data_IF_258376234515
#
_entry.id   IF_258376234515
#
_cell.length_a   1.000
_cell.length_b   1.000
_cell.length_c   1.000
_cell.angle_alpha   90.00
_cell.angle_beta   90.00
_cell.angle_gamma   90.00
#
_symmetry.space_group_name_H-M   'P 1'
#
loop_
_entity.id
_entity.type
_entity.pdbx_description
1 polymer ?
#
# COMPACT_ATOMS: atom_id res chain seq x y z
N UNK A 1 1.18 -10.51 -13.44
CA UNK A 1 1.25 -9.05 -12.81
C UNK A 1 0.67 -8.91 -11.11
N UNK A 2 -0.49 -9.72 -11.43
CA UNK A 2 -1.53 -9.69 -10.01
C UNK A 2 -1.01 -10.48 -8.85
N UNK A 3 -0.80 -11.61 -9.26
CA UNK A 3 -0.07 -12.61 -8.24
C UNK A 3 1.38 -12.09 -7.80
N UNK A 4 1.83 -11.47 -8.69
CA UNK A 4 3.72 -11.13 -8.05
C UNK A 4 3.59 -9.91 -7.16
N UNK A 5 2.42 -8.77 -8.03
CA UNK A 5 2.48 -7.69 -6.46
C UNK A 5 1.85 -8.39 -5.54
N UNK A 6 0.77 -9.25 -5.49
CA UNK A 6 0.74 -9.55 -4.38
C UNK A 6 1.31 -10.55 -3.32
N UNK A 7 2.35 -11.20 -3.71
CA UNK A 7 3.50 -11.72 -2.90
C UNK A 7 4.37 -10.92 -2.07
N UNK A 8 4.24 -9.11 -3.14
CA UNK A 8 5.23 -8.09 -2.40
C UNK A 8 4.33 -7.38 -1.53
N UNK A 9 3.32 -7.55 -1.98
CA UNK A 9 2.45 -5.83 -1.45
C UNK A 9 1.92 -6.70 -0.01
N UNK A 10 1.48 -8.02 0.24
CA UNK A 10 0.47 -8.91 0.96
C UNK A 10 1.44 -8.56 2.64
N UNK A 11 2.99 -9.11 2.67
CA UNK A 11 3.24 -8.51 3.51
C UNK A 11 3.78 -7.42 4.37
N UNK A 12 3.92 -6.41 3.48
CA UNK A 12 3.76 -5.09 4.01
C UNK A 12 2.58 -4.48 4.51
N UNK A 13 1.26 -5.17 3.95
CA UNK A 13 -0.07 -4.80 4.42
C UNK A 13 -0.19 -5.05 5.80
N UNK A 14 0.58 -6.85 6.16
CA UNK A 14 0.36 -7.29 7.07
C UNK A 14 0.94 -6.39 8.39
N UNK A 15 2.36 -6.05 8.13
CA UNK A 15 3.18 -5.23 8.85
C UNK A 15 2.76 -4.01 9.36
N UNK A 16 1.99 -3.17 8.41
CA UNK A 16 1.41 -1.57 8.56
C UNK A 16 -0.15 -2.18 9.53
N UNK A 17 -0.49 -2.96 9.14
CA UNK A 17 -1.93 -3.58 9.98
C UNK A 17 -1.64 -3.95 11.46
N UNK A 18 -0.77 -4.80 11.51
CA UNK A 18 -0.33 -4.84 12.99
C UNK A 18 0.25 -3.48 13.44
N UNK A 19 0.77 -3.24 13.25
CA UNK A 19 1.36 -1.95 13.69
C UNK A 19 0.22 -0.90 14.61
N UNK A 20 -0.40 -0.87 13.50
CA UNK A 20 -1.97 0.04 13.71
C UNK A 20 -2.94 -0.37 14.84
N UNK A 21 -2.86 -2.23 14.63
CA UNK A 21 -3.53 -2.57 16.02
C UNK A 21 -2.54 -2.39 17.34
N UNK A 22 -1.49 -2.35 17.54
CA UNK A 22 0.06 -2.26 18.58
C UNK A 22 -0.46 -1.07 18.68
N UNK A 23 -0.63 -0.33 18.40
CA UNK A 23 -0.42 1.32 18.81
C UNK A 23 -1.79 1.91 19.54
N UNK A 24 -3.31 0.81 19.45
CA UNK A 24 -3.96 0.69 20.44
C UNK A 24 -3.43 0.76 21.95
N UNK A 25 -4.48 1.44 22.87
CA UNK A 25 -4.07 1.00 24.12
C UNK A 25 -4.63 -0.18 24.83
N UNK A 26 -3.58 -0.89 25.47
CA UNK A 26 -3.44 -2.04 25.82
C UNK A 26 -4.83 -3.16 26.66
N UNK A 27 -5.12 -1.82 27.34
CA UNK A 27 -6.77 -1.88 28.43
C UNK A 27 -8.07 -1.87 27.20
N UNK A 28 -7.60 -1.74 25.99
CA UNK A 28 -9.06 -2.59 25.31
C UNK A 28 -8.89 -4.12 25.30
N UNK A 29 -8.02 -3.91 24.83
CA UNK A 29 -7.46 -5.83 24.93
C UNK A 29 -7.79 -6.25 26.68
N UNK A 30 -7.03 -5.68 27.37
CA UNK A 30 -7.82 -6.48 29.06
C UNK A 30 -9.21 -6.07 29.57
N UNK A 31 -10.05 -5.33 29.17
CA UNK A 31 -11.09 -5.05 29.15
C UNK A 31 -12.20 -5.88 28.29
N UNK A 32 -11.89 -6.21 27.42
CA UNK A 32 -12.51 -7.36 26.29
C UNK A 32 -12.55 -8.70 27.23
N UNK A 33 -11.30 -8.95 28.20
CA UNK A 33 -11.30 -10.29 28.22
C UNK A 33 -11.67 -10.40 29.54
N UNK A 34 -11.82 -9.17 30.74
CA UNK A 34 -12.76 -9.38 31.74
C UNK A 34 -14.32 -9.14 31.54
N UNK A 35 -14.59 -9.15 30.41
CA UNK A 35 -16.00 -9.14 30.05
C UNK A 35 -15.81 -10.64 29.70
N UNK A 36 -15.26 -11.41 29.53
CA UNK A 36 -15.52 -12.73 29.10
C UNK A 36 -15.35 -12.86 27.90
N UNK A 37 -14.88 -11.69 26.87
CA UNK A 37 -15.07 -12.33 25.56
C UNK A 37 -14.21 -13.29 25.18
N UNK A 38 -14.50 -14.27 23.78
CA UNK A 38 -13.85 -15.13 23.17
C UNK A 38 -12.66 -14.36 22.60
N UNK A 39 -11.58 -15.03 22.21
CA UNK A 39 -10.68 -14.97 21.44
C UNK A 39 -10.74 -14.43 20.05
N UNK A 40 -11.85 -14.69 18.84
CA UNK A 40 -12.33 -14.26 17.96
C UNK A 40 -13.07 -12.93 18.43
N UNK A 41 -14.02 -12.81 19.41
CA UNK A 41 -14.55 -11.45 20.00
C UNK A 41 -13.48 -10.77 19.85
N UNK A 42 -12.10 -10.89 20.68
CA UNK A 42 -11.16 -9.87 21.30
C UNK A 42 -10.42 -9.49 20.03
N UNK A 43 -10.29 -10.06 19.23
CA UNK A 43 -9.58 -9.92 17.74
C UNK A 43 -10.67 -9.11 17.13
N UNK A 44 -11.85 -9.43 16.75
CA UNK A 44 -12.95 -8.67 16.16
C UNK A 44 -12.78 -6.80 16.53
N UNK A 45 -13.16 -6.68 18.02
CA UNK A 45 -12.86 -5.77 18.55
C UNK A 45 -11.65 -4.93 18.10
N UNK A 46 -10.43 -5.09 18.35
CA UNK A 46 -8.93 -4.44 17.93
C UNK A 46 -9.25 -4.35 16.58
N UNK A 47 -9.89 -4.77 15.52
CA UNK A 47 -10.20 -4.58 14.34
C UNK A 47 -10.58 -3.52 14.29
N UNK A 48 -12.05 -3.18 14.89
CA UNK A 48 -12.77 -2.25 14.97
C UNK A 48 -12.37 -1.41 15.41
N UNK A 49 -12.04 -0.88 16.13
CA UNK A 49 -10.81 -0.11 17.28
C UNK A 49 -10.01 1.08 15.81
N UNK A 50 -8.92 -0.34 15.54
CA UNK A 50 -7.94 0.23 14.40
C UNK A 50 -8.52 0.54 13.24
N UNK A 51 -9.87 0.42 13.04
CA UNK A 51 -10.16 0.44 11.49
C UNK A 51 -9.80 1.52 10.72
N UNK A 52 -9.25 2.94 11.56
CA UNK A 52 -8.76 3.97 10.78
C UNK A 52 -7.29 4.05 10.48
N UNK A 53 -6.27 3.22 11.29
CA UNK A 53 -5.43 2.62 11.12
C UNK A 53 -4.85 1.54 10.16
N UNK A 54 -5.88 0.59 9.91
CA UNK A 54 -5.97 -0.55 8.88
C UNK A 54 -6.50 0.24 7.78
N UNK A 55 -7.46 0.99 7.60
CA UNK A 55 -7.30 1.87 6.02
C UNK A 55 -5.98 2.50 5.52
N UNK A 56 -5.34 3.19 6.50
CA UNK A 56 -4.10 4.15 6.29
C UNK A 56 -3.27 2.95 5.88
N UNK A 57 -3.04 1.58 6.50
CA UNK A 57 -2.03 0.80 6.11
C UNK A 57 -2.89 0.37 4.96
N UNK A 58 -3.96 0.08 4.35
CA UNK A 58 -4.37 -0.76 3.33
C UNK A 58 -3.83 0.41 1.88
N UNK A 59 -4.28 1.60 2.30
CA UNK A 59 -3.61 3.27 1.29
C UNK A 59 -2.39 2.82 0.92
N UNK A 60 -1.16 3.20 2.33
CA UNK A 60 0.01 3.07 2.30
C UNK A 60 0.64 1.64 1.13
N UNK A 61 0.49 0.65 1.83
CA UNK A 61 -0.02 -0.66 0.94
C UNK A 61 0.16 -0.66 -0.31
N UNK A 62 -1.52 -0.39 -1.17
CA UNK A 62 -1.23 -0.03 -2.37
C UNK A 62 -0.42 1.77 -3.10
N UNK A 63 -0.27 2.43 -2.19
CA UNK A 63 0.69 3.09 -2.75
C UNK A 63 2.70 2.90 -3.49
N UNK A 64 2.96 2.06 -2.37
CA UNK A 64 3.96 0.90 -2.73
C UNK A 64 3.60 0.02 -3.74
N UNK A 65 2.77 -0.94 -3.74
CA UNK A 65 1.55 -1.45 -5.15
C UNK A 65 2.06 -0.67 -6.43
N UNK A 66 1.24 0.36 -6.83
CA UNK A 66 1.53 1.25 -7.78
C UNK A 66 3.00 1.91 -7.88
N UNK A 67 4.29 1.95 -7.21
CA UNK A 67 5.49 2.67 -7.54
C UNK A 67 6.44 1.66 -8.02
N UNK A 68 5.82 0.23 -7.57
CA UNK A 68 6.56 -0.71 -8.10
C UNK A 68 6.96 -1.21 -9.55
N UNK A 69 8.04 -1.51 -10.08
CA UNK A 69 8.62 -1.75 -11.37
C UNK A 69 9.28 -3.31 -11.81
N UNK A 70 9.97 -3.80 -10.11
CA UNK A 70 10.89 -4.73 -10.87
C UNK A 70 9.88 -6.22 -11.22
N UNK A 71 8.46 -6.18 -10.52
CA UNK A 71 7.20 -7.23 -10.72
C UNK A 71 7.04 -7.38 -12.05
N UNK A 72 6.65 -5.62 -12.64
CA UNK A 72 6.15 -5.74 -13.74
C UNK A 72 7.52 -6.37 -15.17
N UNK A 73 8.74 -5.38 -14.56
CA UNK A 73 9.64 -6.18 -15.08
C UNK A 73 9.66 -7.71 -15.41
N UNK A 74 10.09 -8.53 -14.61
CA UNK A 74 10.28 -9.38 -14.15
C UNK A 74 9.35 -10.86 -15.15
N UNK A 75 8.04 -9.87 -14.66
CA UNK A 75 6.96 -10.95 -15.15
C UNK A 75 6.61 -10.88 -16.99
N UNK A 76 7.49 -9.61 -17.26
CA UNK A 76 7.31 -9.63 -19.03
C UNK A 76 5.60 -8.95 -19.10
N UNK A 77 5.34 -7.57 -18.29
CA UNK A 77 4.54 -6.75 -18.28
C UNK A 77 5.05 -5.38 -18.82
N UNK A 78 4.65 -5.53 -20.12
CA UNK A 78 5.39 -4.19 -20.85
C UNK A 78 4.37 -4.09 -22.61
N UNK A 79 3.36 -4.82 -22.21
CA UNK A 79 2.65 -4.63 -23.57
C UNK A 79 1.37 -3.47 -23.73
N UNK A 80 2.27 -2.65 -25.16
CA UNK A 80 1.25 -1.04 -25.08
C UNK A 80 -0.57 -1.61 -24.76
N UNK A 81 -1.11 -0.92 -24.28
CA UNK A 81 -2.87 -1.34 -23.93
C UNK A 81 -3.07 -2.39 -23.69
N UNK A 82 -2.26 -3.24 -23.13
CA UNK A 82 -2.50 -4.04 -21.81
C UNK A 82 -2.05 -4.84 -20.59
N UNK A 83 -0.93 -5.06 -20.52
CA UNK A 83 0.06 -4.38 -19.88
C UNK A 83 0.83 -3.46 -19.21
N UNK A 84 1.08 -2.82 -19.87
CA UNK A 84 1.80 -1.61 -19.62
C UNK A 84 1.36 -0.23 -18.72
N UNK A 85 2.48 -0.30 -17.57
CA UNK A 85 2.17 0.41 -16.26
C UNK A 85 2.89 1.70 -16.66
N UNK A 86 3.05 2.53 -15.53
CA UNK A 86 3.35 3.99 -15.63
C UNK A 86 5.12 3.20 -15.29
N UNK A 87 5.28 2.87 -14.57
CA UNK A 87 6.48 2.32 -14.16
C UNK A 87 7.26 1.80 -15.99
N UNK A 88 6.46 0.62 -16.07
CA UNK A 88 7.17 0.16 -17.11
C UNK A 88 7.68 0.80 -18.23
N UNK A 89 6.86 2.05 -18.90
CA UNK A 89 6.67 2.93 -19.80
C UNK A 89 7.77 4.48 -19.28
N UNK A 90 8.08 4.35 -18.25
CA UNK A 90 9.42 5.60 -17.23
C UNK A 90 10.81 4.13 -18.34
N UNK A 91 10.47 3.02 -17.75
CA UNK A 91 11.79 2.48 -18.08
C UNK A 91 12.36 2.08 -19.69
N UNK A 92 11.11 1.90 -20.12
CA UNK A 92 10.91 1.78 -21.76
C UNK A 92 11.81 3.11 -22.43
N UNK A 93 10.80 3.74 -22.06
CA UNK A 93 11.52 5.36 -22.64
C UNK A 93 13.02 6.11 -22.02
N UNK A 94 13.43 5.16 -21.48
CA UNK A 94 14.73 5.60 -20.61
C UNK A 94 15.18 5.01 -21.67
N UNK A 95 15.20 3.41 -21.63
CA UNK A 95 16.45 2.73 -22.74
C UNK A 95 16.27 3.09 -23.86
N UNK A 96 15.33 3.80 -24.14
CA UNK A 96 15.04 3.87 -26.07
C UNK A 96 15.79 5.59 -26.20
N UNK A 97 16.51 6.31 -24.96
CA UNK A 97 17.18 7.20 -24.74
C UNK A 97 16.03 8.52 -24.95
N UNK A 98 14.72 8.61 -24.89
CA UNK A 98 13.67 9.43 -24.84
C UNK A 98 13.61 9.83 -23.48
N UNK A 99 14.72 10.58 -22.85
CA UNK A 99 14.67 10.67 -21.66
C UNK A 99 13.73 11.89 -21.68
N UNK A 100 13.10 12.77 -21.86
CA UNK A 100 12.32 14.19 -22.04
C UNK A 100 10.69 13.67 -21.76
N UNK A 101 10.60 12.82 -22.35
CA UNK A 101 9.30 11.54 -22.11
C UNK A 101 9.29 11.14 -20.80
N UNK A 102 10.42 10.23 -20.97
CA UNK A 102 10.68 9.61 -19.32
C UNK A 102 10.18 10.04 -18.12
N UNK A 103 11.36 12.39 -18.09
CA UNK A 103 10.93 12.80 -17.34
C UNK A 103 9.83 13.28 -17.11
N UNK A 104 8.37 13.48 -17.89
CA UNK A 104 7.56 13.60 -17.88
C UNK A 104 6.58 12.59 -17.09
N UNK A 105 6.81 11.48 -17.40
CA UNK A 105 6.33 10.19 -17.33
C UNK A 105 6.30 10.44 -15.17
N UNK A 106 7.78 10.48 -14.92
CA UNK A 106 8.48 11.02 -13.99
C UNK A 106 7.58 11.52 -12.52
N UNK A 107 7.59 12.50 -13.64
CA UNK A 107 6.92 13.38 -13.17
C UNK A 107 5.62 13.33 -12.14
N UNK A 108 4.41 12.98 -13.49
CA UNK A 108 3.24 12.16 -13.19
C UNK A 108 3.71 11.48 -12.35
N UNK A 109 3.95 10.69 -11.98
CA UNK A 109 3.88 9.31 -11.19
C UNK A 109 4.41 9.51 -9.84
N UNK A 110 5.24 10.79 -9.61
CA UNK A 110 6.01 11.41 -8.41
C UNK A 110 4.58 12.05 -7.58
N UNK A 111 4.07 13.09 -8.57
CA UNK A 111 2.48 13.91 -8.45
C UNK A 111 1.51 12.82 -7.78
N UNK A 112 1.29 12.17 -8.34
CA UNK A 112 0.45 10.94 -7.91
C UNK A 112 0.65 10.09 -6.71
N UNK A 113 2.33 9.76 -6.73
CA UNK A 113 2.03 9.58 -5.08
C UNK A 113 2.50 10.56 -4.21
N UNK A 114 2.87 11.11 -4.47
CA UNK A 114 2.85 12.76 -3.46
C UNK A 114 1.33 12.86 -2.93
N UNK A 115 0.78 13.31 -4.19
CA UNK A 115 -0.74 13.76 -3.72
C UNK A 115 -1.54 12.20 -2.80
N UNK A 116 -1.12 10.87 -2.73
CA UNK A 116 -1.81 9.61 -1.88
C UNK A 116 -1.24 9.96 -0.79
N UNK A 117 0.23 10.15 -0.71
CA UNK A 117 0.87 9.71 0.49
C UNK A 117 0.21 11.34 1.68
N UNK A 118 -0.20 12.34 1.46
CA UNK A 118 -0.61 13.53 1.40
C UNK A 118 -1.92 13.26 2.12
N UNK A 119 -2.58 12.67 1.16
CA UNK A 119 -4.10 12.20 1.51
C UNK A 119 -3.98 10.84 2.86
N UNK A 120 -3.27 10.30 3.15
CA UNK A 120 -2.75 9.25 4.01
C UNK A 120 -2.53 10.12 5.21
N UNK A 121 -1.44 10.66 5.12
CA UNK A 121 -1.06 11.71 6.33
C UNK A 121 -1.52 12.81 6.92
N UNK A 122 -2.95 13.45 5.63
CA UNK A 122 -4.16 13.95 6.37
C UNK A 122 -5.36 13.58 7.45
N UNK A 123 -5.44 12.16 6.63
CA UNK A 123 -6.33 11.22 7.31
C UNK A 123 -5.69 10.84 8.50
N UNK A 124 -4.31 10.76 9.03
CA UNK A 124 -4.15 9.89 10.35
C UNK A 124 -4.00 11.19 11.44
N UNK A 125 -4.09 12.14 10.87
CA UNK A 125 -4.21 13.48 12.21
C UNK A 125 -5.42 14.06 12.21
N UNK A 126 -6.62 13.53 11.47
CA UNK A 126 -7.96 13.87 11.75
C UNK A 126 -8.38 12.55 12.23
#
# INVERSE_FOLDING_TARGET
>A
IIIGQALLVVPIAISLTLNSIEALDPQIKDLAKTLGASRLQVSLTLCREAKGGILLAVIASFNKAIAELGVALMIGGNIKGLTRVLTTAIALETAKGEIAISIALTIILLSIVFALNLAVNLLQKG
#
